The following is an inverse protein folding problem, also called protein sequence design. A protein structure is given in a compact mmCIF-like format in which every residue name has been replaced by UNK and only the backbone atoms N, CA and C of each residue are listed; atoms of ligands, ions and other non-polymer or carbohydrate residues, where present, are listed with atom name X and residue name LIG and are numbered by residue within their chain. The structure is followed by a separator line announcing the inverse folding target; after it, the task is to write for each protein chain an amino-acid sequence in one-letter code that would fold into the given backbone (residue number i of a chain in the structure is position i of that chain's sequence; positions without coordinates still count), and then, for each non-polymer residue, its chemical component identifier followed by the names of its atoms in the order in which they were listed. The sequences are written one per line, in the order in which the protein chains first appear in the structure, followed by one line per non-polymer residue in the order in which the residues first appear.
data_IF_335476854196
#
_entry.id   IF_335476854196
#
_cell.length_a   1.000
_cell.length_b   1.000
_cell.length_c   1.000
_cell.angle_alpha   90.00
_cell.angle_beta   90.00
_cell.angle_gamma   90.00
#
_symmetry.space_group_name_H-M   'P 1'
#
loop_
_entity.id
_entity.type
_entity.pdbx_description
1 polymer ?
#
# COMPACT_ATOMS: atom_id res chain seq x y z
N UNK A 1 -17.65 17.16 -13.13
CA UNK A 1 -17.31 15.80 -12.99
C UNK A 1 -15.60 15.59 -12.44
N UNK A 2 -16.15 15.32 -10.87
CA UNK A 2 -14.82 15.15 -9.94
C UNK A 2 -14.18 13.73 -10.38
N UNK A 3 -13.29 13.69 -11.35
CA UNK A 3 -12.53 12.45 -11.21
C UNK A 3 -12.19 12.15 -9.80
N UNK A 4 -12.85 10.90 -9.39
CA UNK A 4 -12.05 10.51 -8.09
C UNK A 4 -11.15 9.80 -8.69
N UNK A 5 -9.74 10.48 -7.66
CA UNK A 5 -8.57 10.63 -8.12
C UNK A 5 -8.44 8.68 -6.98
N UNK A 6 -7.54 7.72 -7.69
CA UNK A 6 -7.88 6.63 -6.98
C UNK A 6 -6.18 6.72 -6.51
N UNK A 7 -6.07 6.79 -5.12
CA UNK A 7 -5.07 6.92 -4.99
C UNK A 7 -4.35 5.02 -4.72
N UNK A 8 -3.02 4.88 -5.49
CA UNK A 8 -2.83 3.56 -5.70
C UNK A 8 -1.87 3.22 -4.01
N UNK A 9 -1.89 1.81 -4.49
CA UNK A 9 -1.26 1.26 -2.90
C UNK A 9 -0.02 1.74 -2.59
N UNK A 10 1.13 2.04 -3.77
CA UNK A 10 2.05 2.51 -3.68
C UNK A 10 2.29 4.09 -3.41
N UNK A 11 0.94 4.96 -3.87
CA UNK A 11 1.21 5.99 -3.07
C UNK A 11 0.73 6.41 -1.67
N UNK A 12 -0.11 5.53 -1.63
CA UNK A 12 -0.23 4.94 0.03
C UNK A 12 0.58 5.14 0.66
N UNK A 13 1.24 4.04 0.32
CA UNK A 13 2.70 3.60 0.74
C UNK A 13 3.69 4.90 1.02
N UNK A 14 4.07 5.57 0.05
CA UNK A 14 4.78 6.79 -0.02
C UNK A 14 4.82 7.26 0.94
N UNK A 15 3.38 7.94 0.97
CA UNK A 15 2.72 8.68 2.03
C UNK A 15 2.70 8.16 3.66
N UNK A 16 3.06 7.42 4.02
CA UNK A 16 3.41 6.52 5.25
C UNK A 16 4.03 6.47 5.63
N UNK A 17 5.79 6.56 4.24
CA UNK A 17 6.96 6.31 4.36
C UNK A 17 7.63 8.05 4.81
N UNK A 18 6.27 9.18 3.92
CA UNK A 18 7.09 10.29 4.19
C UNK A 18 6.77 11.20 5.88
N UNK A 19 5.74 10.43 6.11
CA UNK A 19 5.79 10.86 7.63
C UNK A 19 6.27 9.86 8.65
N UNK A 20 7.31 9.01 8.30
CA UNK A 20 8.49 8.56 9.05
C UNK A 20 9.68 9.17 9.23
N UNK A 21 10.05 9.70 8.03
CA UNK A 21 11.34 10.20 8.03
C UNK A 21 11.75 11.49 9.25
N UNK A 22 12.81 11.60 9.27
CA UNK A 22 13.27 12.05 10.15
C UNK A 22 13.21 13.22 10.87
N UNK A 23 11.72 14.35 10.42
CA UNK A 23 11.11 14.95 11.17
C UNK A 23 9.40 15.48 10.54
N UNK A 24 8.73 13.63 10.31
CA UNK A 24 7.28 13.21 10.23
C UNK A 24 6.49 14.47 9.45
N UNK A 25 6.35 14.64 8.05
CA UNK A 25 4.98 15.18 7.62
C UNK A 25 3.81 15.51 8.22
N UNK A 26 3.60 16.57 9.14
CA UNK A 26 2.13 16.24 9.34
C UNK A 26 0.86 16.03 8.77
N UNK A 27 -0.06 15.25 8.97
CA UNK A 27 -1.14 14.75 8.32
C UNK A 27 -2.04 16.30 7.28
N UNK A 28 -1.45 17.47 7.03
CA UNK A 28 -1.99 18.52 6.81
C UNK A 28 -0.70 18.98 5.62
N UNK A 29 0.04 18.51 5.93
CA UNK A 29 1.00 18.93 4.75
C UNK A 29 1.23 17.75 4.35
N UNK A 30 0.98 16.64 4.42
CA UNK A 30 1.06 15.39 3.45
C UNK A 30 -0.43 15.90 2.84
N UNK A 31 -1.59 15.97 3.39
CA UNK A 31 -2.73 16.83 2.41
C UNK A 31 -2.48 17.76 1.05
N UNK A 32 -1.39 18.35 1.84
CA UNK A 32 -1.09 19.53 0.73
C UNK A 32 0.06 19.16 -0.17
N UNK A 33 0.55 18.30 0.24
CA UNK A 33 1.51 17.83 -0.65
C UNK A 33 1.72 16.86 -1.90
N UNK A 34 0.32 16.17 -1.64
CA UNK A 34 -0.60 14.89 -2.51
C UNK A 34 -1.55 15.34 -2.76
N UNK A 35 -2.14 17.08 -2.67
CA UNK A 35 -3.07 17.88 -3.35
C UNK A 35 -4.44 17.06 -3.01
N UNK A 36 -5.07 15.97 -1.52
CA UNK A 36 -5.63 15.13 -0.86
C UNK A 36 -6.48 15.83 0.21
N UNK A 37 -7.77 15.56 0.39
CA UNK A 37 -8.40 15.95 1.80
C UNK A 37 -7.65 14.86 2.95
N UNK A 38 -7.78 16.17 4.18
CA UNK A 38 -7.06 15.65 5.02
C UNK A 38 -7.66 14.52 5.40
N UNK A 39 -9.10 13.96 5.69
CA UNK A 39 -9.77 12.82 6.08
C UNK A 39 -9.54 11.71 4.81
N UNK A 40 -8.65 11.78 3.34
CA UNK A 40 -8.56 10.48 2.95
C UNK A 40 -6.92 10.50 3.47
N UNK A 41 -6.21 11.28 4.17
CA UNK A 41 -4.97 11.30 4.82
C UNK A 41 -5.21 10.24 5.97
N UNK A 42 -6.19 10.72 6.99
CA UNK A 42 -6.53 10.45 8.24
C UNK A 42 -7.14 8.83 7.58
N UNK A 43 -8.02 8.63 7.26
CA UNK A 43 -8.46 7.36 6.42
C UNK A 43 -6.79 6.53 6.07
N UNK A 44 -5.78 6.75 4.99
CA UNK A 44 -4.95 6.13 4.66
C UNK A 44 -3.52 5.77 6.14
N UNK A 45 -4.34 6.44 6.89
CA UNK A 45 -3.30 6.20 8.27
C UNK A 45 -3.77 4.94 9.45
N UNK A 46 -5.32 5.23 9.17
CA UNK A 46 -6.03 4.23 10.07
C UNK A 46 -5.54 2.74 9.26
N UNK A 47 -5.73 2.55 7.91
CA UNK A 47 -5.70 1.50 7.30
C UNK A 47 -4.13 1.39 7.09
N UNK A 48 -2.98 1.63 8.26
CA UNK A 48 -1.85 2.22 7.27
C UNK A 48 -1.05 0.63 7.29
N UNK A 49 -1.51 -0.44 8.54
CA UNK A 49 -1.16 -1.94 8.69
C UNK A 49 -1.37 -2.49 7.92
N UNK A 50 -2.75 -2.43 7.46
CA UNK A 50 -3.20 -3.57 5.89
C UNK A 50 -2.58 -2.72 4.53
N UNK A 51 -1.85 -1.86 4.11
CA UNK A 51 -1.40 -1.43 3.32
C UNK A 51 -0.03 -1.92 3.11
N UNK A 52 0.70 -1.67 4.04
CA UNK A 52 2.25 -2.51 4.68
C UNK A 52 2.38 -3.96 4.47
N UNK A 53 0.94 -4.56 4.91
CA UNK A 53 0.81 -5.60 4.47
C UNK A 53 0.76 -6.47 3.11
N UNK A 54 -0.22 -5.62 2.08
CA UNK A 54 -0.67 -5.93 1.25
C UNK A 54 0.21 -5.63 0.02
N UNK A 55 1.40 -4.45 0.23
CA UNK A 55 2.56 -3.96 -0.28
C UNK A 55 3.67 -4.92 -0.40
N UNK A 56 4.00 -5.45 0.80
CA UNK A 56 4.91 -6.84 0.73
C UNK A 56 4.44 -7.85 0.39
N UNK A 57 3.58 -8.26 0.37
CA UNK A 57 2.43 -9.81 0.00
C UNK A 57 2.58 -9.29 -1.48
N UNK A 58 2.43 -8.66 -2.24
CA UNK A 58 2.33 -8.33 -3.42
C UNK A 58 4.00 -8.06 -4.16
N UNK A 59 4.87 -7.48 -3.06
CA UNK A 59 6.26 -7.48 -3.76
C UNK A 59 6.65 -8.86 -3.43
N UNK A 60 6.25 -9.97 -2.91
CA UNK A 60 6.30 -11.17 -2.77
C UNK A 60 5.25 -11.98 -3.35
N UNK A 61 4.64 -12.09 -4.33
CA UNK A 61 4.10 -12.36 -5.39
C UNK A 61 4.74 -12.39 -6.23
N UNK A 62 5.53 -11.80 -7.03
CA UNK A 62 6.73 -11.43 -8.00
C UNK A 62 7.39 -13.03 -7.97
N UNK A 63 7.90 -12.60 -6.49
CA UNK A 63 9.21 -13.87 -6.04
C UNK A 63 8.57 -15.46 -5.71
N UNK A 64 7.12 -15.55 -5.63
CA UNK A 64 6.67 -16.85 -5.43
C UNK A 64 5.91 -17.89 -6.59
N UNK A 65 6.60 -17.22 -7.98
CA UNK A 65 6.55 -18.69 -8.99
C UNK A 65 7.53 -19.22 -8.97
N UNK A 66 7.68 -20.35 -8.22
CA UNK A 66 8.40 -21.28 -8.44
C UNK A 66 7.32 -22.23 -8.68
N UNK A 67 6.81 -22.64 -9.85
CA UNK A 67 5.58 -23.91 -10.14
C UNK A 67 6.00 -24.77 -8.69
N UNK A 68 4.48 -24.61 -8.24
CA UNK A 68 3.92 -26.38 -7.52
C UNK A 68 3.32 -27.07 -9.08
N UNK A 69 5.06 -27.68 -9.40
CA UNK A 69 4.32 -28.86 -10.50
C UNK A 69 3.10 -29.99 -10.11
N UNK A 70 2.40 -29.85 -10.72
CA UNK A 70 1.25 -30.63 -10.67
C UNK A 70 1.41 -32.16 -11.26
N UNK A 71 2.09 -32.87 -10.13
CA UNK A 71 1.98 -34.61 -10.41
C UNK A 71 2.44 -34.74 -8.76
N UNK A 72 1.67 -35.42 -8.00
CA UNK A 72 1.77 -36.21 -6.94
C UNK A 72 0.05 -36.49 -5.96
N UNK A 73 -0.53 -37.08 -7.45
CA UNK A 73 -1.99 -38.27 -7.47
C UNK A 73 -1.23 -39.59 -7.69
N UNK A 74 -1.95 -39.91 -6.84
CA UNK A 74 -1.80 -41.93 -6.39
C UNK A 74 -0.61 -42.41 -6.46
N UNK A 75 -0.70 -43.20 -5.14
CA UNK A 75 -0.22 -44.46 -5.22
C UNK A 75 -1.20 -45.28 -4.07
N UNK A 76 -2.01 -46.42 -4.84
CA UNK A 76 -2.91 -47.16 -3.95
C UNK A 76 -1.49 -48.29 -3.33
#
# INVERSE_FOLDING_TARGET
MTSRYEFTLQEKIQLIFDNKDDNGLSQRRLAEKYNISLSLVSNIFKHKTEYLNDYETNKNKNVKRKSKDVNAQKLD
#
